data_IF_996071532214
#
_entry.id   IF_996071532214
#
_cell.length_a   1.000
_cell.length_b   1.000
_cell.length_c   1.000
_cell.angle_alpha   90.00
_cell.angle_beta   90.00
_cell.angle_gamma   90.00
#
_symmetry.space_group_name_H-M   'P 1'
#
loop_
_entity.id
_entity.type
_entity.pdbx_description
1 polymer ?
#
# COMPACT_ATOMS: atom_id res chain seq x y z
N UNK A 1 -17.11 -15.65 -15.62
CA UNK A 1 -16.55 -15.27 -14.49
C UNK A 1 -17.93 -14.87 -13.24
N UNK A 2 -18.13 -15.41 -12.13
CA UNK A 2 -18.96 -15.92 -11.52
C UNK A 2 -19.16 -14.61 -10.79
N UNK A 3 -20.33 -14.30 -10.59
CA UNK A 3 -20.53 -13.00 -9.67
C UNK A 3 -19.88 -13.21 -8.13
N UNK A 4 -19.76 -14.49 -7.56
CA UNK A 4 -18.99 -15.16 -6.30
C UNK A 4 -17.57 -14.08 -6.22
N UNK A 5 -16.82 -14.70 -7.53
CA UNK A 5 -15.77 -14.77 -7.95
C UNK A 5 -15.20 -12.90 -8.24
N UNK A 6 -16.35 -12.01 -8.25
CA UNK A 6 -16.17 -10.57 -8.29
C UNK A 6 -16.42 -10.21 -6.43
N UNK A 7 -16.81 -10.51 -6.16
CA UNK A 7 -17.54 -10.30 -4.32
C UNK A 7 -15.85 -10.40 -3.63
N UNK A 8 -15.73 -11.80 -3.52
CA UNK A 8 -14.26 -12.46 -3.29
C UNK A 8 -13.22 -11.40 -3.47
N UNK A 9 -13.24 -10.96 -5.15
CA UNK A 9 -11.82 -9.95 -5.22
C UNK A 9 -12.36 -8.90 -4.51
N UNK A 10 -13.25 -7.69 -4.99
CA UNK A 10 -13.66 -6.54 -3.96
C UNK A 10 -13.71 -7.17 -2.03
N UNK A 11 -13.89 -7.92 -1.46
CA UNK A 11 -13.22 -8.08 -0.12
C UNK A 11 -12.33 -8.63 0.13
N UNK A 12 -11.54 -9.31 -1.02
CA UNK A 12 -9.99 -9.17 -0.82
C UNK A 12 -9.25 -7.83 -0.60
N UNK A 13 -10.04 -7.38 -1.72
CA UNK A 13 -9.04 -5.54 -1.95
C UNK A 13 -9.31 -4.38 -1.06
N UNK A 14 -10.45 -4.76 0.12
CA UNK A 14 -10.67 -3.97 1.07
C UNK A 14 -10.17 -4.50 2.41
N UNK A 15 -9.95 -6.16 2.36
CA UNK A 15 -9.29 -6.37 3.45
C UNK A 15 -7.63 -5.69 3.36
N UNK A 16 -7.37 -6.16 2.22
CA UNK A 16 -5.74 -6.00 2.05
C UNK A 16 -5.81 -4.19 2.02
N UNK A 17 -6.69 -3.27 1.95
CA UNK A 17 -6.44 -2.00 2.51
C UNK A 17 -6.76 -1.52 4.12
N UNK A 18 -7.16 -2.31 4.84
CA UNK A 18 -7.63 -2.36 5.47
C UNK A 18 -6.42 -2.74 6.76
N UNK A 19 -5.37 -4.17 6.21
CA UNK A 19 -4.41 -4.49 6.74
C UNK A 19 -3.22 -3.41 6.64
N UNK A 20 -3.62 -2.72 5.41
CA UNK A 20 -2.28 -1.86 5.33
C UNK A 20 -2.21 -0.73 6.44
N UNK A 21 -3.39 -0.33 6.12
CA UNK A 21 -4.02 1.50 7.12
C UNK A 21 -3.85 0.75 8.51
N UNK A 22 -3.68 -0.22 8.64
CA UNK A 22 -3.64 -0.67 10.42
C UNK A 22 -2.26 -0.85 10.79
N UNK A 23 -1.39 -1.16 10.05
CA UNK A 23 -0.50 -1.53 9.55
C UNK A 23 0.68 -0.20 9.91
N UNK A 24 0.30 0.52 8.92
CA UNK A 24 0.49 2.04 9.16
C UNK A 24 0.30 2.66 10.31
N UNK A 25 -0.71 2.88 11.16
CA UNK A 25 -1.14 3.00 12.28
C UNK A 25 -0.23 2.78 13.11
N UNK A 26 -0.02 1.35 13.11
CA UNK A 26 0.80 1.04 14.28
C UNK A 26 2.02 1.35 13.92
N UNK A 27 2.71 1.29 12.81
CA UNK A 27 4.07 1.89 12.26
C UNK A 27 4.49 3.40 13.17
N UNK A 28 3.38 4.18 13.06
CA UNK A 28 3.57 5.53 13.51
C UNK A 28 3.85 5.17 14.90
N UNK A 29 2.49 4.98 15.32
CA UNK A 29 3.21 4.30 16.72
C UNK A 29 4.93 4.25 17.37
N UNK A 30 5.10 3.27 16.67
CA UNK A 30 5.95 2.77 16.93
C UNK A 30 7.57 3.21 16.72
N UNK A 31 6.93 4.18 15.71
CA UNK A 31 8.45 5.23 15.02
C UNK A 31 8.04 6.26 16.33
N UNK A 32 7.30 6.77 16.77
CA UNK A 32 7.04 7.85 17.68
C UNK A 32 7.63 7.43 19.03
N UNK A 33 7.60 6.19 19.61
CA UNK A 33 7.59 5.78 20.56
C UNK A 33 9.44 5.63 20.25
N UNK A 34 9.90 5.11 19.50
CA UNK A 34 11.61 4.59 19.03
C UNK A 34 11.79 6.06 18.97
N UNK A 35 11.46 7.55 18.71
CA UNK A 35 12.26 8.10 18.49
C UNK A 35 12.96 8.40 17.04
N UNK A 36 13.18 7.32 16.10
CA UNK A 36 13.52 7.13 14.77
C UNK A 36 13.53 7.58 13.90
N UNK A 37 12.46 8.12 13.69
CA UNK A 37 12.18 9.02 12.48
C UNK A 37 11.86 10.71 12.65
N UNK A 38 12.40 11.33 11.10
CA UNK A 38 12.77 12.90 11.44
C UNK A 38 11.20 13.14 11.38
N UNK A 39 11.09 14.32 12.09
CA UNK A 39 9.59 14.55 11.69
C UNK A 39 10.19 15.61 10.38
N UNK A 40 8.38 15.85 9.35
CA UNK A 40 7.23 15.01 9.28
C UNK A 40 7.11 14.10 8.37
N UNK A 41 7.99 12.57 9.44
CA UNK A 41 7.42 11.21 8.42
C UNK A 41 6.49 10.94 8.43
N UNK A 42 5.13 11.18 10.02
CA UNK A 42 4.11 10.57 9.79
C UNK A 42 3.01 11.28 8.96
N UNK A 43 3.98 12.42 8.83
CA UNK A 43 2.77 13.06 8.15
C UNK A 43 2.80 12.52 6.04
N UNK A 44 4.05 12.26 6.06
CA UNK A 44 4.33 11.84 5.18
C UNK A 44 3.58 10.11 4.75
N UNK A 45 3.75 9.21 5.98
CA UNK A 45 3.37 7.90 6.04
C UNK A 45 1.82 8.26 5.71
N UNK A 46 1.20 9.12 6.32
CA UNK A 46 -0.66 9.33 6.02
C UNK A 46 -0.88 9.70 4.29
N UNK A 47 -0.17 10.75 4.29
CA UNK A 47 -0.36 11.08 2.77
C UNK A 47 -0.13 9.95 1.26
N UNK A 48 0.49 8.93 1.83
CA UNK A 48 0.86 7.94 0.62
C UNK A 48 -0.16 6.36 1.11
N UNK A 49 -1.30 6.73 2.00
CA UNK A 49 -2.40 6.14 2.44
C UNK A 49 -3.91 6.90 1.96
N UNK A 50 -3.45 7.75 1.58
CA UNK A 50 -4.80 8.95 1.07
C UNK A 50 -5.74 8.25 0.16
N UNK A 51 -7.13 8.67 0.36
CA UNK A 51 -7.67 8.39 -0.81
C UNK A 51 -7.51 8.44 -2.07
N UNK A 52 -6.99 9.77 -2.48
CA UNK A 52 -6.45 10.26 -4.13
C UNK A 52 -5.22 9.11 -4.39
N UNK A 53 -4.03 8.62 -3.55
CA UNK A 53 -3.24 7.95 -4.01
C UNK A 53 -3.40 6.44 -3.99
N UNK A 54 -4.37 5.73 -3.07
CA UNK A 54 -5.39 4.74 -3.15
C UNK A 54 -5.98 4.52 -4.44
N UNK A 55 -6.71 5.76 -4.54
CA UNK A 55 -7.80 5.92 -6.11
C UNK A 55 -7.02 6.11 -7.03
N UNK A 56 -5.55 6.40 -7.51
CA UNK A 56 -4.67 6.53 -8.58
C UNK A 56 -4.64 4.65 -8.66
N UNK A 57 -3.52 4.50 -7.41
CA UNK A 57 -3.46 3.27 -7.97
C UNK A 57 -4.42 1.64 -8.28
N UNK A 58 -5.54 1.99 -7.67
CA UNK A 58 -6.34 0.97 -7.86
C UNK A 58 -7.51 1.06 -9.17
N UNK A 59 -7.96 2.84 -9.76
CA UNK A 59 -8.40 3.09 -10.92
C UNK A 59 -7.23 2.40 -12.19
N UNK A 60 -5.60 2.77 -11.92
CA UNK A 60 -5.03 2.11 -12.72
C UNK A 60 -4.84 0.93 -13.04
N UNK A 61 -4.80 -0.30 -11.61
CA UNK A 61 -4.84 -1.44 -11.86
C UNK A 61 -6.18 -1.93 -11.94
N UNK A 62 -7.67 -1.64 -11.67
CA UNK A 62 -8.86 -2.38 -12.15
C UNK A 62 -8.95 -1.78 -13.76
N UNK A 63 -8.51 -0.53 -14.20
CA UNK A 63 -9.00 -0.21 -15.42
C UNK A 63 -7.97 -0.22 -16.65
N UNK A 64 -6.67 -1.15 -16.20
CA UNK A 64 -5.88 -1.33 -17.20
C UNK A 64 -6.50 -2.59 -18.13
N UNK A 65 -7.26 -3.05 -17.00
CA UNK A 65 -7.79 -4.45 -18.10
C UNK A 65 -9.01 -3.80 -19.04
N UNK A 66 -9.55 -2.68 -18.88
CA UNK A 66 -10.89 -2.26 -19.24
C UNK A 66 -10.85 -1.27 -20.57
N UNK A 67 -10.10 -0.23 -20.45
CA UNK A 67 -10.08 0.53 -21.72
C UNK A 67 -9.29 0.53 -23.07
N UNK A 68 -10.75 0.26 -23.66
CA UNK A 68 -10.83 0.75 -24.79
C UNK A 68 -11.23 -0.70 -26.04
N UNK A 69 -11.29 -2.02 -25.28
CA UNK A 69 -11.98 -3.16 -25.86
C UNK A 69 -13.36 -3.84 -25.58
N UNK A 70 -14.30 -4.18 -26.40
CA UNK A 70 -15.51 -4.64 -26.06
C UNK A 70 -15.23 -6.15 -25.58
N UNK A 71 -14.27 -6.43 -26.26
CA UNK A 71 -13.65 -7.94 -25.62
C UNK A 71 -12.46 -7.97 -24.86
N UNK A 72 -12.73 -8.07 -23.66
CA UNK A 72 -11.48 -8.03 -22.88
C UNK A 72 -10.80 -9.70 -22.83
N UNK A 73 -9.42 -9.14 -23.43
CA UNK A 73 -8.44 -10.69 -23.74
C UNK A 73 -8.28 -11.02 -22.44
N UNK A 74 -8.57 -12.31 -22.03
CA UNK A 74 -8.66 -12.92 -20.58
C UNK A 74 -6.54 -12.91 -20.07
N UNK A 75 -5.53 -12.41 -21.30
CA UNK A 75 -4.54 -12.63 -20.75
C UNK A 75 -3.19 -11.02 -21.53
N UNK A 76 -3.66 -9.88 -21.06
CA UNK A 76 -2.93 -8.86 -21.08
C UNK A 76 -1.07 -9.39 -21.22
N UNK A 77 -0.38 -8.64 -22.40
CA UNK A 77 0.91 -9.02 -22.56
C UNK A 77 1.41 -8.45 -21.36
N UNK A 78 2.92 -8.89 -21.12
CA UNK A 78 3.38 -9.04 -19.42
C UNK A 78 3.75 -7.62 -20.01
N UNK A 79 4.38 -7.02 -21.03
CA UNK A 79 4.95 -5.85 -21.23
C UNK A 79 3.97 -4.23 -20.75
N UNK A 80 2.69 -4.82 -21.49
CA UNK A 80 1.83 -3.62 -21.23
C UNK A 80 1.12 -3.60 -19.46
N UNK A 81 1.19 -4.79 -19.05
CA UNK A 81 1.02 -4.86 -17.22
C UNK A 81 1.77 -3.57 -16.99
N UNK A 82 3.21 -4.42 -17.46
CA UNK A 82 4.73 -3.35 -16.42
C UNK A 82 4.07 -1.86 -16.76
N UNK A 83 4.25 -1.22 -17.80
CA UNK A 83 3.65 -0.11 -18.15
C UNK A 83 2.84 0.31 -17.38
N UNK A 84 1.63 -0.30 -17.34
CA UNK A 84 0.51 0.44 -16.53
C UNK A 84 0.91 0.59 -14.82
N UNK A 85 1.32 -0.84 -14.66
CA UNK A 85 1.66 -0.75 -12.86
C UNK A 85 2.63 0.52 -12.82
N UNK A 86 3.76 0.61 -13.58
CA UNK A 86 4.81 1.56 -13.29
C UNK A 86 4.08 3.02 -13.09
N UNK A 87 2.93 3.22 -14.28
CA UNK A 87 2.14 4.33 -14.57
C UNK A 87 1.82 4.90 -13.15
N UNK A 88 0.75 3.66 -12.66
CA UNK A 88 -0.37 3.42 -11.15
C UNK A 88 1.07 4.26 -9.98
N UNK A 89 2.04 3.56 -10.38
CA UNK A 89 3.13 3.74 -9.03
C UNK A 89 3.34 5.40 -9.22
N UNK A 90 3.77 5.93 -10.60
CA UNK A 90 3.72 7.64 -10.67
C UNK A 90 3.37 8.04 -9.89
N UNK A 91 1.70 8.11 -10.59
CA UNK A 91 0.70 8.98 -10.02
C UNK A 91 0.32 8.72 -9.15
N UNK A 92 0.26 7.71 -8.06
CA UNK A 92 0.22 7.37 -6.58
C UNK A 92 1.08 7.95 -5.96
N UNK A 93 2.59 8.25 -6.08
CA UNK A 93 3.76 9.03 -5.89
C UNK A 93 3.71 10.61 -6.19
N UNK A 94 3.16 10.84 -7.27
CA UNK A 94 2.70 12.33 -7.54
C UNK A 94 1.55 13.19 -6.29
N UNK A 95 0.77 12.20 -6.91
CA UNK A 95 -0.70 12.27 -5.78
C UNK A 95 -0.43 12.63 -4.33
N UNK A 96 0.19 11.58 -3.77
CA UNK A 96 0.78 11.15 -2.37
C UNK A 96 1.76 12.69 -2.05
N UNK A 97 2.80 13.23 -3.10
CA UNK A 97 3.57 14.00 -2.80
C UNK A 97 2.51 15.41 -2.84
N UNK A 98 1.55 15.50 -3.34
CA UNK A 98 1.26 16.77 -3.34
C UNK A 98 0.00 16.82 -2.19
N UNK A 99 -0.42 15.53 -1.18
CA UNK A 99 -1.08 15.73 0.24
C UNK A 99 0.17 16.09 0.92
N UNK A 100 0.84 15.76 0.65
CA UNK A 100 2.24 15.77 1.90
C UNK A 100 3.00 16.96 1.70
N UNK A 101 2.79 18.27 0.84
CA UNK A 101 3.30 18.93 0.91
C UNK A 101 1.97 20.46 1.19
N UNK A 102 1.10 19.51 1.05
CA UNK A 102 0.00 20.83 1.11
C UNK A 102 -0.53 20.06 2.84
N UNK A 103 -0.11 19.26 3.88
CA UNK A 103 -0.10 18.96 5.29
C UNK A 103 0.94 19.61 6.01
N UNK A 104 2.02 19.34 5.26
CA UNK A 104 3.41 19.34 5.84
C UNK A 104 3.73 20.89 5.87
N UNK A 105 3.50 21.50 4.63
CA UNK A 105 4.11 22.55 4.34
C UNK A 105 5.61 22.41 4.15
N UNK A 106 6.23 21.30 3.74
CA UNK A 106 7.25 21.00 3.40
C UNK A 106 7.65 20.33 2.13
N UNK A 107 8.64 20.21 1.43
CA UNK A 107 8.87 20.18 0.12
C UNK A 107 10.01 18.96 0.55
N UNK A 108 10.40 18.12 1.27
CA UNK A 108 11.26 17.60 1.40
C UNK A 108 11.56 16.48 0.59
N UNK A 109 11.57 15.89 -0.45
CA UNK A 109 11.74 15.25 -1.34
C UNK A 109 12.18 13.78 -0.57
N UNK A 110 13.15 13.77 0.17
CA UNK A 110 13.68 12.66 0.47
C UNK A 110 13.24 11.72 1.53
N UNK A 111 12.71 12.60 2.77
CA UNK A 111 11.76 12.03 3.82
C UNK A 111 10.42 11.27 3.33
N UNK A 112 9.87 11.98 2.07
CA UNK A 112 8.81 12.03 1.24
C UNK A 112 8.76 10.51 0.80
N UNK A 113 10.03 10.56 -0.04
CA UNK A 113 10.42 9.33 -0.90
C UNK A 113 10.80 7.60 0.02
N UNK A 114 11.28 7.99 1.23
CA UNK A 114 11.79 7.36 1.92
C UNK A 114 10.23 6.38 2.54
N UNK A 115 9.24 7.34 3.03
CA UNK A 115 8.15 7.11 3.38
C UNK A 115 6.90 6.18 2.34
N UNK A 116 7.53 6.85 1.07
CA UNK A 116 6.15 6.32 0.26
C UNK A 116 6.82 5.14 -0.12
N UNK A 117 8.55 4.59 -0.37
CA UNK A 117 9.17 3.29 -0.19
C UNK A 117 8.63 2.26 0.41
N UNK A 118 8.64 2.25 1.99
CA UNK A 118 8.14 2.04 3.31
C UNK A 118 7.09 1.26 2.70
N UNK A 119 5.78 2.25 2.66
CA UNK A 119 4.51 1.94 2.23
C UNK A 119 4.06 1.10 0.99
N UNK A 120 5.46 1.05 -0.01
CA UNK A 120 5.21 0.05 -1.45
C UNK A 120 5.62 -0.77 -0.86
N UNK A 121 6.67 -1.09 0.02
CA UNK A 121 6.57 -2.37 0.46
C UNK A 121 6.03 -2.99 1.28
N UNK A 122 5.72 -2.56 2.58
CA UNK A 122 4.40 -3.39 3.57
C UNK A 122 3.79 -3.67 2.44
N UNK A 123 2.92 -2.93 1.91
CA UNK A 123 1.83 -3.33 0.75
C UNK A 123 2.10 -4.79 0.26
N UNK A 124 3.46 -4.78 -0.81
CA UNK A 124 3.97 -6.01 -1.00
C UNK A 124 3.83 -7.06 0.04
N UNK A 125 4.34 -6.42 1.65
CA UNK A 125 4.27 -7.97 2.02
C UNK A 125 2.86 -8.27 2.77
N UNK A 126 1.96 -7.09 3.04
CA UNK A 126 1.00 -7.59 3.25
C UNK A 126 0.21 -8.38 1.98
N UNK A 127 0.71 -8.29 0.63
CA UNK A 127 -0.21 -9.14 0.09
C UNK A 127 0.32 -10.27 -0.46
N UNK A 128 1.45 -10.27 0.13
CA UNK A 128 2.13 -12.22 0.01
C UNK A 128 1.44 -12.35 1.08
N UNK A 129 1.29 -12.19 2.47
CA UNK A 129 1.54 -12.59 3.41
C UNK A 129 -0.64 -13.18 3.65
N UNK A 130 -0.87 -11.94 3.40
CA UNK A 130 -3.10 -12.36 3.28
C UNK A 130 -2.98 -13.21 1.97
N UNK A 131 -2.40 -13.72 0.72
CA UNK A 131 -2.30 -14.90 0.10
C UNK A 131 -1.65 -15.92 0.52
N UNK A 132 -0.39 -16.34 0.92
CA UNK A 132 0.04 -17.43 2.12
C UNK A 132 -1.15 -17.74 3.46
N UNK A 133 -1.88 -16.72 4.25
CA UNK A 133 -2.76 -17.54 5.06
C UNK A 133 -4.18 -17.42 3.86
N UNK A 134 -4.39 -16.82 3.23
CA UNK A 134 -5.27 -17.33 2.20
C UNK A 134 -5.26 -18.83 1.61
N UNK A 135 -4.28 -19.25 1.26
CA UNK A 135 -4.03 -20.50 0.82
C UNK A 135 -3.41 -21.74 1.67
N UNK A 136 -3.74 -21.53 3.14
CA UNK A 136 -3.91 -22.21 4.39
C UNK A 136 -5.31 -22.21 4.61
N UNK A 137 -6.24 -21.78 4.35
CA UNK A 137 -7.30 -21.51 4.29
C UNK A 137 -7.70 -20.70 5.86
N UNK A 138 -6.98 -20.06 6.19
CA UNK A 138 -7.21 -19.22 7.20
C UNK A 138 -7.72 -18.08 6.68
N UNK A 139 -8.80 -17.30 7.82
CA UNK A 139 -9.40 -16.44 7.53
C UNK A 139 -9.01 -15.01 7.44
N UNK A 140 -8.93 -14.09 6.55
CA UNK A 140 -7.94 -13.01 6.66
C UNK A 140 -9.19 -11.81 7.26
N UNK A 141 -10.49 -11.97 7.41
CA UNK A 141 -10.90 -10.92 7.66
C UNK A 141 -10.93 -11.31 9.76
N UNK A 142 -10.56 -12.43 9.78
CA UNK A 142 -10.43 -12.18 11.23
C UNK A 142 -9.76 -11.16 12.09
N UNK A 143 -10.21 -10.21 13.18
CA UNK A 143 -9.53 -9.48 13.69
C UNK A 143 -8.58 -9.41 14.35
N UNK A 144 -8.13 -10.82 14.90
CA UNK A 144 -7.11 -10.81 15.64
C UNK A 144 -5.89 -11.49 14.42
N UNK A 145 -6.02 -12.07 13.41
CA UNK A 145 -5.08 -12.25 12.21
C UNK A 145 -5.03 -10.55 11.76
N UNK A 146 -6.31 -9.70 10.94
CA UNK A 146 -5.67 -8.66 10.64
C UNK A 146 -4.85 -7.94 11.91
N UNK A 147 -4.76 -7.63 13.07
CA UNK A 147 -3.72 -6.98 14.08
C UNK A 147 -2.30 -7.84 13.97
N UNK A 148 -2.25 -9.14 14.12
CA UNK A 148 -1.21 -9.80 14.36
C UNK A 148 -0.54 -9.63 12.56
N UNK A 149 -1.05 -9.62 11.63
CA UNK A 149 -0.63 -9.42 10.43
C UNK A 149 -0.09 -8.02 10.16
N UNK A 150 -0.71 -7.17 10.63
CA UNK A 150 -0.55 -5.50 11.09
C UNK A 150 0.60 -5.39 11.67
N UNK A 151 0.62 -5.88 12.80
CA UNK A 151 1.62 -6.04 13.84
C UNK A 151 3.31 -5.98 13.34
N UNK A 152 2.72 -7.01 12.48
CA UNK A 152 4.46 -7.91 12.36
C UNK A 152 5.11 -7.66 11.23
N UNK A 153 3.95 -6.72 10.12
CA UNK A 153 4.21 -6.07 8.90
C UNK A 153 4.93 -4.28 9.25
N UNK A 154 4.10 -3.89 10.30
CA UNK A 154 4.90 -2.73 11.07
C UNK A 154 6.50 -2.86 11.57
N UNK A 155 6.41 -4.25 12.22
CA UNK A 155 7.92 -4.76 13.10
C UNK A 155 8.62 -4.35 11.77
N UNK A 156 8.46 -4.96 10.76
CA UNK A 156 9.31 -4.78 9.71
C UNK A 156 9.63 -3.97 8.97
N UNK A 157 8.57 -3.23 9.32
CA UNK A 157 9.00 -1.71 8.64
C UNK A 157 9.81 -0.68 9.55
N UNK A 158 9.29 -0.80 10.83
CA UNK A 158 10.42 -0.35 11.77
C UNK A 158 11.54 -0.63 11.89
N UNK A 159 11.86 -2.01 11.63
CA UNK A 159 13.33 -2.58 11.68
C UNK A 159 13.82 -2.19 10.48
N UNK A 160 13.22 -1.98 9.04
CA UNK A 160 13.53 -1.21 7.56
C UNK A 160 13.93 0.09 8.08
N UNK A 161 13.27 0.77 8.67
CA UNK A 161 13.61 1.88 8.90
C UNK A 161 14.82 2.65 10.18
N UNK A 162 14.84 1.99 10.91
CA UNK A 162 15.79 2.07 11.94
C UNK A 162 17.08 1.95 11.19
N UNK A 163 17.31 0.95 10.31
CA UNK A 163 18.61 0.28 9.43
C UNK A 163 18.66 1.62 8.84
N UNK A 164 18.00 2.07 8.06
CA UNK A 164 18.00 3.53 6.94
C UNK A 164 18.20 4.64 7.83
N UNK A 165 18.16 4.77 8.75
CA UNK A 165 18.29 6.06 9.65
C UNK A 165 18.83 6.29 10.97
N UNK A 166 20.07 5.12 11.28
CA UNK A 166 20.92 4.82 11.90
C UNK A 166 21.80 5.12 11.37
N UNK A 167 22.47 5.50 10.01
CA UNK A 167 23.17 6.14 9.45
C UNK A 167 23.20 7.37 9.10
#
# INVERSE_FOLDING_TARGET
>A
MSLSSRLDEVTATEATQLHLFLSIIILMLLLRFSAVAPEPFDVALFSCISMPATYALTYYHARAHRMGRFVARKKPEPTRLWSHELAALMMSFAMSYIVFAALSGSTNYITFGAAFITVQVMRLLILLVTSHLKNMGVDIQHPIVILLVSLSVAAVGVAGLSITFAF
#
